data_IF_177438525896
#
_entry.id   IF_177438525896
#
_cell.length_a   1.000
_cell.length_b   1.000
_cell.length_c   1.000
_cell.angle_alpha   90.00
_cell.angle_beta   90.00
_cell.angle_gamma   90.00
#
_symmetry.space_group_name_H-M   'P 1'
#
loop_
_entity.id
_entity.type
_entity.pdbx_description
1 polymer ?
#
# COMPACT_ATOMS: atom_id res chain seq x y z
N UNK A 1 -26.63 13.60 1.09
CA UNK A 1 -26.66 14.81 2.23
C UNK A 1 -26.89 14.65 3.30
N UNK A 2 -26.32 14.53 4.31
CA UNK A 2 -26.56 13.89 5.72
C UNK A 2 -26.73 15.15 6.68
N UNK A 3 -26.07 16.33 6.12
CA UNK A 3 -26.28 17.43 6.57
C UNK A 3 -26.24 17.97 8.41
N UNK A 4 -26.82 18.18 8.81
CA UNK A 4 -26.52 18.42 10.62
C UNK A 4 -27.14 16.75 11.47
N UNK A 5 -27.18 15.94 10.48
CA UNK A 5 -27.66 14.70 11.21
C UNK A 5 -25.98 13.90 11.66
N UNK A 6 -24.92 14.31 11.05
CA UNK A 6 -23.52 13.42 11.33
C UNK A 6 -22.89 14.79 11.55
N UNK A 7 -21.99 14.18 12.69
CA UNK A 7 -20.88 15.09 12.94
C UNK A 7 -19.89 14.27 12.81
N UNK A 8 -18.61 14.95 11.83
CA UNK A 8 -17.39 14.05 11.78
C UNK A 8 -15.98 15.01 12.49
N UNK A 9 -15.67 13.59 13.17
CA UNK A 9 -14.36 14.02 14.41
C UNK A 9 -13.20 13.32 13.07
N UNK A 10 -12.65 14.14 12.17
CA UNK A 10 -11.61 13.78 11.61
C UNK A 10 -9.92 13.91 12.34
N UNK A 11 -9.57 12.86 12.31
CA UNK A 11 -8.10 12.34 12.90
C UNK A 11 -6.96 12.19 11.86
N UNK A 12 -5.98 12.36 11.64
CA UNK A 12 -5.04 11.86 10.80
C UNK A 12 -3.54 11.80 11.48
N UNK A 13 -3.10 9.93 11.28
CA UNK A 13 -1.96 9.73 11.91
C UNK A 13 -0.70 9.58 11.44
N UNK A 14 -0.89 10.77 10.16
CA UNK A 14 0.22 10.94 9.22
C UNK A 14 1.23 9.46 8.82
N UNK A 15 0.47 8.31 9.02
CA UNK A 15 1.10 6.97 8.04
C UNK A 15 2.22 6.64 9.73
N UNK A 16 1.56 7.11 11.17
CA UNK A 16 2.30 6.35 11.82
C UNK A 16 1.61 5.36 12.72
N UNK A 17 1.41 4.17 12.75
CA UNK A 17 0.65 2.93 13.07
C UNK A 17 0.66 3.50 15.14
N UNK A 18 1.49 3.64 15.67
CA UNK A 18 1.42 3.58 16.94
C UNK A 18 0.39 4.93 17.28
N UNK A 19 0.66 5.80 16.53
CA UNK A 19 -0.42 7.29 16.28
C UNK A 19 -1.87 6.68 15.99
N UNK A 20 -2.40 5.83 14.99
CA UNK A 20 -3.11 5.37 14.61
C UNK A 20 -4.32 4.38 15.71
N UNK A 21 -3.02 3.59 16.38
CA UNK A 21 -3.79 3.24 18.05
C UNK A 21 -4.29 3.83 19.05
N UNK A 22 -3.38 5.11 18.94
CA UNK A 22 -3.91 6.02 20.15
C UNK A 22 -5.25 6.95 19.56
N UNK A 23 -5.36 7.21 17.92
CA UNK A 23 -6.24 7.82 17.58
C UNK A 23 -7.53 7.12 17.81
N UNK A 24 -7.67 5.55 17.22
CA UNK A 24 -9.09 4.74 17.56
C UNK A 24 -9.23 4.92 18.68
N UNK A 25 -8.49 4.39 20.15
CA UNK A 25 -8.49 4.24 21.26
C UNK A 25 -9.56 5.76 22.11
N UNK A 26 -9.01 6.88 21.04
CA UNK A 26 -10.14 7.97 21.74
C UNK A 26 -11.47 8.01 21.17
N UNK A 27 -11.49 7.58 19.62
CA UNK A 27 -12.98 7.37 19.03
C UNK A 27 -13.48 6.66 19.80
N UNK A 28 -13.43 5.40 20.34
CA UNK A 28 -14.08 4.23 20.91
C UNK A 28 -14.35 4.95 22.91
N UNK A 29 -13.26 5.88 23.24
CA UNK A 29 -13.55 6.30 24.90
C UNK A 29 -14.44 7.43 24.62
N UNK A 30 -14.65 8.22 23.36
CA UNK A 30 -15.70 9.39 23.10
C UNK A 30 -17.00 8.61 22.73
N UNK A 31 -17.06 6.89 22.67
CA UNK A 31 -18.18 6.98 22.18
C UNK A 31 -18.98 7.01 20.67
N UNK A 32 -18.15 7.64 20.20
CA UNK A 32 -17.97 7.26 18.29
C UNK A 32 -19.32 6.19 17.91
N UNK A 33 -20.25 6.95 16.69
CA UNK A 33 -21.39 5.72 16.74
C UNK A 33 -20.89 5.47 15.37
N UNK A 34 -19.81 5.35 14.14
CA UNK A 34 -19.14 4.65 13.46
C UNK A 34 -17.84 4.72 13.24
N UNK A 35 -16.70 4.07 13.11
CA UNK A 35 -15.20 4.76 12.92
C UNK A 35 -15.61 4.48 11.18
N UNK A 36 -14.90 5.74 10.30
CA UNK A 36 -14.22 5.37 9.08
C UNK A 36 -12.90 4.96 9.11
N UNK A 37 -12.30 3.93 8.82
CA UNK A 37 -10.83 3.67 8.77
C UNK A 37 -10.13 4.01 6.99
N UNK A 38 -9.55 4.56 6.70
CA UNK A 38 -8.81 4.73 5.63
C UNK A 38 -7.27 4.81 5.63
N UNK A 39 -6.78 3.72 4.72
CA UNK A 39 -6.05 2.43 4.70
C UNK A 39 -5.80 1.58 5.57
N UNK A 40 -4.77 0.53 5.17
CA UNK A 40 -5.18 -1.08 5.91
C UNK A 40 -4.39 -1.02 7.32
N UNK A 41 -3.57 0.25 7.66
CA UNK A 41 -3.46 0.57 9.41
C UNK A 41 -4.60 1.24 10.29
N UNK A 42 -4.97 2.21 9.70
CA UNK A 42 -5.98 2.46 9.88
C UNK A 42 -7.24 1.44 10.54
N UNK A 43 -7.71 0.33 9.78
CA UNK A 43 -8.45 -0.71 9.73
C UNK A 43 -8.14 -1.71 10.93
N UNK A 44 -6.53 -1.62 10.68
CA UNK A 44 -6.04 -2.32 11.69
C UNK A 44 -6.48 -2.11 13.10
N UNK A 45 -5.66 -0.92 13.21
CA UNK A 45 -6.08 -0.27 14.60
C UNK A 45 -7.69 -0.68 15.32
N UNK A 46 -8.57 0.37 14.13
CA UNK A 46 -9.86 0.23 14.26
C UNK A 46 -10.27 -1.34 14.53
N UNK A 47 -10.02 -2.26 14.37
CA UNK A 47 -10.52 -3.39 14.37
C UNK A 47 -10.18 -4.49 15.99
N UNK A 48 -8.69 -3.42 15.66
CA UNK A 48 -7.88 -3.87 17.57
C UNK A 48 -8.69 -3.22 18.54
N UNK A 49 -9.22 -2.48 18.18
CA UNK A 49 -9.60 -1.50 19.43
C UNK A 49 -11.23 -2.10 20.17
N UNK A 50 -12.66 -2.12 19.23
CA UNK A 50 -13.42 -2.29 19.24
C UNK A 50 -14.36 -3.76 18.27
N UNK A 51 -15.16 -4.43 18.98
CA UNK A 51 -16.05 -5.09 18.70
C UNK A 51 -17.36 -5.24 18.23
N UNK A 52 -17.85 -3.58 18.49
CA UNK A 52 -18.92 -3.11 18.66
C UNK A 52 -19.64 -2.45 18.02
N UNK A 53 -18.49 -1.26 17.85
CA UNK A 53 -19.18 -0.13 17.30
C UNK A 53 -18.31 -0.35 15.59
N UNK A 54 -19.30 -0.43 14.57
CA UNK A 54 -19.05 -0.33 12.92
C UNK A 54 -18.42 0.09 12.54
N UNK A 55 -17.46 -0.56 11.88
CA UNK A 55 -15.77 -0.37 10.95
C UNK A 55 -16.31 -0.09 9.84
N UNK A 56 -16.11 1.02 8.90
CA UNK A 56 -16.42 1.21 7.48
C UNK A 56 -14.13 1.31 6.96
N UNK A 57 -14.20 0.60 6.15
CA UNK A 57 -12.97 0.37 5.68
C UNK A 57 -12.96 1.16 4.17
N UNK A 58 -12.21 1.89 3.91
CA UNK A 58 -11.51 2.52 2.92
C UNK A 58 -10.30 3.17 2.01
N UNK A 59 -9.95 2.64 1.04
CA UNK A 59 -8.84 2.47 0.45
C UNK A 59 -7.58 1.45 1.17
N UNK A 60 -8.33 0.28 1.76
CA UNK A 60 -7.84 -0.86 1.90
C UNK A 60 -7.63 -1.77 0.71
N UNK A 61 -6.37 -2.22 0.44
CA UNK A 61 -5.79 -3.28 -0.33
C UNK A 61 -7.07 -4.61 -0.75
N UNK A 62 -6.15 -5.16 0.24
CA UNK A 62 -7.37 -6.43 0.58
C UNK A 62 -7.43 -7.08 1.99
N UNK A 63 -8.33 -6.92 2.59
CA UNK A 63 -9.36 -7.32 4.09
C UNK A 63 -8.75 -8.46 4.26
N UNK A 64 -8.43 -9.83 3.35
CA UNK A 64 -8.07 -11.03 4.38
C UNK A 64 -6.84 -10.61 4.77
N UNK A 65 -5.87 -9.89 3.79
CA UNK A 65 -4.33 -10.11 4.56
C UNK A 65 -4.25 -8.98 5.79
N UNK A 66 -4.81 -8.00 5.53
CA UNK A 66 -5.22 -6.93 6.34
C UNK A 66 -5.55 -7.30 7.96
N UNK A 67 -6.43 -8.44 7.80
CA UNK A 67 -7.12 -8.58 9.22
C UNK A 67 -7.05 -10.42 9.21
N UNK A 68 -5.61 -11.01 8.99
CA UNK A 68 -5.11 -12.24 8.80
C UNK A 68 -6.10 -13.34 8.84
N UNK A 69 -7.44 -12.82 7.85
CA UNK A 69 -8.65 -13.82 7.69
C UNK A 69 -8.37 -15.30 6.90
N UNK A 70 -7.90 -16.33 7.14
CA UNK A 70 -7.76 -17.61 6.31
C UNK A 70 -8.74 -17.72 5.66
N UNK A 71 -8.92 -18.11 4.18
CA UNK A 71 -9.77 -18.34 3.46
C UNK A 71 -10.85 -17.81 2.75
N UNK A 72 -10.36 -16.21 2.84
CA UNK A 72 -10.84 -15.00 2.57
C UNK A 72 -11.78 -15.22 1.38
N UNK A 73 -13.17 -14.86 1.47
CA UNK A 73 -14.37 -14.93 0.58
C UNK A 73 -14.84 -14.09 0.19
N UNK A 74 -14.50 -12.41 0.44
CA UNK A 74 -15.25 -11.51 0.20
C UNK A 74 -15.95 -10.64 0.75
N UNK A 75 -16.10 -11.28 2.27
CA UNK A 75 -16.47 -11.02 3.50
C UNK A 75 -15.83 -11.00 4.85
N UNK A 76 -15.56 -9.94 5.43
CA UNK A 76 -15.38 -9.92 6.82
C UNK A 76 -15.74 -10.11 7.59
N UNK A 77 -17.01 -9.82 7.81
CA UNK A 77 -18.58 -10.30 8.76
C UNK A 77 -17.70 -9.28 10.22
N UNK A 78 -18.57 -9.72 11.00
CA UNK A 78 -18.60 -9.17 12.75
C UNK A 78 -19.15 -7.50 12.24
N UNK A 79 -18.17 -6.53 12.96
CA UNK A 79 -18.55 -5.17 12.71
C UNK A 79 -17.97 -4.33 11.93
N UNK A 80 -17.64 -5.11 11.12
CA UNK A 80 -16.41 -4.37 10.27
C UNK A 80 -17.19 -4.70 8.11
N UNK A 81 -17.23 -3.92 7.47
CA UNK A 81 -17.53 -3.62 6.20
C UNK A 81 -16.39 -2.34 5.32
N UNK A 82 -16.83 -2.54 4.33
CA UNK A 82 -16.04 -1.23 3.28
C UNK A 82 -15.83 -1.81 1.91
N UNK A 83 -14.68 -1.36 1.21
CA UNK A 83 -14.66 -1.05 0.23
C UNK A 83 -12.71 -1.78 -0.39
N UNK A 84 -13.00 -2.68 -1.33
CA UNK A 84 -11.13 -2.96 -1.56
C UNK A 84 -10.88 -2.22 -2.68
N UNK A 85 -9.40 -1.73 -2.90
CA UNK A 85 -8.98 -0.77 -3.92
C UNK A 85 -7.95 -1.61 -4.48
N UNK A 86 -7.90 -3.26 -4.31
CA UNK A 86 -6.63 -3.87 -5.04
C UNK A 86 -6.99 -3.41 -6.41
N UNK A 87 -5.60 -3.31 -7.23
CA UNK A 87 -5.45 -2.68 -8.11
C UNK A 87 -5.08 -4.12 -9.05
N UNK A 88 -5.19 -3.82 -10.27
CA UNK A 88 -5.25 -5.19 -10.80
C UNK A 88 -3.46 -5.97 -11.53
N UNK A 89 -3.11 -6.32 -10.10
CA UNK A 89 -1.50 -6.84 -10.41
C UNK A 89 -1.31 -7.20 -11.36
N UNK A 90 -2.12 -8.34 -12.00
CA UNK A 90 -1.80 -8.94 -13.34
C UNK A 90 -1.29 -8.11 -14.26
N UNK A 91 -2.02 -7.70 -14.61
CA UNK A 91 -2.11 -6.36 -15.41
C UNK A 91 -1.10 -5.35 -15.35
N UNK A 92 -0.66 -5.28 -14.01
CA UNK A 92 0.32 -3.90 -13.88
C UNK A 92 2.05 -4.82 -13.97
N UNK A 93 1.72 -5.77 -13.43
CA UNK A 93 2.95 -7.01 -14.71
C UNK A 93 3.17 -7.11 -15.80
N UNK A 94 2.19 -7.52 -16.31
CA UNK A 94 1.98 -7.43 -17.63
C UNK A 94 2.57 -5.78 -18.37
N UNK A 95 2.24 -4.47 -17.86
CA UNK A 95 2.70 -3.30 -18.47
C UNK A 95 4.08 -3.15 -18.20
N UNK A 96 4.94 -3.69 -17.16
CA UNK A 96 6.18 -3.69 -16.53
C UNK A 96 6.91 -4.48 -17.98
N UNK A 97 6.22 -5.47 -18.16
CA UNK A 97 6.75 -6.81 -19.47
C UNK A 97 6.45 -5.62 -21.05
N UNK A 98 6.04 -5.00 -21.39
CA UNK A 98 5.11 -4.31 -22.30
C UNK A 98 6.40 -3.28 -22.46
N UNK A 99 6.64 -2.26 -21.15
CA UNK A 99 7.12 -1.18 -21.30
C UNK A 99 8.31 -1.38 -21.47
N UNK A 100 9.05 -2.26 -20.99
CA UNK A 100 10.59 -2.54 -20.47
C UNK A 100 10.53 -4.15 -21.45
N UNK A 101 10.38 -4.45 -22.81
CA UNK A 101 10.60 -5.90 -22.95
C UNK A 101 11.88 -6.14 -23.18
N UNK A 102 13.07 -5.57 -22.89
CA UNK A 102 14.87 -5.97 -22.71
C UNK A 102 15.35 -6.21 -21.27
N UNK A 103 14.45 -6.00 -20.39
CA UNK A 103 14.24 -5.88 -18.87
C UNK A 103 14.48 -7.57 -18.47
N UNK A 104 15.09 -7.87 -17.49
CA UNK A 104 15.73 -9.38 -17.28
C UNK A 104 15.36 -9.12 -15.50
N UNK A 105 16.12 -7.82 -14.78
CA UNK A 105 15.55 -8.03 -13.61
C UNK A 105 15.06 -6.72 -13.19
N UNK A 106 13.59 -7.39 -12.15
CA UNK A 106 13.25 -6.30 -12.12
C UNK A 106 12.71 -6.39 -10.24
N UNK A 107 13.00 -5.38 -9.91
CA UNK A 107 13.39 -5.14 -8.19
C UNK A 107 12.26 -4.58 -7.66
N UNK A 108 11.12 -5.11 -6.59
CA UNK A 108 10.46 -4.83 -5.82
C UNK A 108 10.60 -3.78 -4.46
N UNK A 109 10.38 -2.96 -4.50
CA UNK A 109 10.41 -1.98 -3.22
C UNK A 109 9.32 -1.90 -2.66
N UNK A 110 9.41 -1.63 -1.39
CA UNK A 110 8.32 -1.51 -0.50
C UNK A 110 8.82 -1.36 1.09
N UNK A 111 8.00 -1.08 1.95
CA UNK A 111 7.73 -1.30 3.51
C UNK A 111 7.42 -2.81 3.73
N UNK A 112 8.39 -3.29 4.05
CA UNK A 112 7.92 -4.80 5.08
C UNK A 112 7.22 -4.21 6.35
N UNK A 113 6.54 -3.61 7.02
CA UNK A 113 5.57 -3.28 7.78
C UNK A 113 4.17 -2.95 7.56
N UNK A 114 4.17 -2.84 6.06
CA UNK A 114 2.83 -2.82 5.17
C UNK A 114 2.27 -4.41 4.91
N UNK A 115 1.32 -5.06 5.58
CA UNK A 115 0.86 -6.16 4.78
C UNK A 115 0.12 -6.33 3.39
N UNK A 116 -0.24 -5.06 2.73
CA UNK A 116 -0.50 -4.88 1.93
C UNK A 116 0.27 -5.36 0.69
N UNK A 117 1.44 -4.40 1.15
CA UNK A 117 2.87 -4.55 0.12
C UNK A 117 3.28 -5.61 0.07
N UNK A 118 3.19 -6.30 0.83
CA UNK A 118 3.94 -7.62 0.75
C UNK A 118 3.14 -8.20 0.11
N UNK A 119 1.64 -8.75 -0.10
CA UNK A 119 0.92 -9.53 -0.73
C UNK A 119 0.84 -8.76 -2.18
N UNK A 120 0.56 -7.79 -2.65
CA UNK A 120 0.79 -7.23 -3.80
C UNK A 120 2.72 -7.49 -4.19
N UNK A 121 3.45 -7.87 -4.01
CA UNK A 121 4.61 -8.26 -4.23
C UNK A 121 4.48 -8.92 -4.69
N UNK A 122 4.27 -10.18 -3.43
CA UNK A 122 4.23 -11.57 -3.82
C UNK A 122 3.31 -12.31 -5.10
N UNK A 123 2.11 -11.42 -5.49
CA UNK A 123 1.46 -11.44 -6.58
C UNK A 123 2.53 -11.01 -8.07
N UNK A 124 2.52 -9.88 -7.98
CA UNK A 124 3.48 -9.23 -9.45
C UNK A 124 4.81 -10.25 -9.19
N UNK A 125 5.31 -10.38 -8.60
CA UNK A 125 6.92 -11.41 -8.67
C UNK A 125 6.21 -12.73 -8.95
N UNK A 126 5.27 -13.47 -8.50
CA UNK A 126 4.89 -14.46 -9.05
C UNK A 126 4.61 -14.67 -10.78
N UNK A 127 3.68 -13.29 -11.36
CA UNK A 127 3.02 -13.29 -13.10
C UNK A 127 4.61 -12.68 -13.36
N UNK A 128 5.57 -11.74 -12.74
CA UNK A 128 7.33 -11.37 -13.53
C UNK A 128 7.82 -12.42 -13.77
N UNK A 129 7.75 -13.54 -12.67
CA UNK A 129 8.43 -15.13 -12.99
C UNK A 129 8.19 -15.62 -13.98
N UNK A 130 7.14 -15.70 -14.43
CA UNK A 130 6.52 -16.65 -15.52
C UNK A 130 6.97 -16.36 -16.48
N UNK A 131 7.20 -14.88 -16.73
CA UNK A 131 7.77 -14.31 -18.16
C UNK A 131 9.12 -14.67 -18.07
N UNK A 132 9.82 -15.17 -17.03
CA UNK A 132 11.25 -15.35 -17.55
C UNK A 132 12.21 -14.15 -16.46
N UNK A 133 11.72 -13.40 -16.09
CA UNK A 133 12.29 -12.12 -15.64
C UNK A 133 12.83 -12.68 -14.30
N UNK A 134 13.89 -11.94 -13.84
CA UNK A 134 14.29 -12.12 -12.35
C UNK A 134 13.73 -11.28 -11.43
N UNK A 135 13.13 -11.45 -10.67
CA UNK A 135 12.57 -10.82 -8.99
C UNK A 135 13.45 -10.61 -8.21
N UNK A 136 14.04 -9.39 -7.68
CA UNK A 136 14.50 -8.98 -6.19
C UNK A 136 13.39 -8.54 -5.32
N UNK A 137 13.56 -8.51 -3.94
CA UNK A 137 12.73 -7.82 -3.47
C UNK A 137 13.75 -6.72 -2.61
N UNK A 138 13.12 -5.61 -1.85
CA UNK A 138 14.27 -4.92 -1.19
C UNK A 138 12.91 -3.87 -0.59
N UNK A 139 12.99 -4.49 1.26
CA UNK A 139 12.46 -3.72 2.35
C UNK A 139 13.23 -2.48 2.94
N UNK A 140 12.42 -1.97 2.92
CA UNK A 140 13.27 -0.67 4.01
C UNK A 140 11.87 -0.79 5.08
N UNK A 141 12.33 -0.57 6.73
CA UNK A 141 11.24 -0.76 7.98
C UNK A 141 10.99 0.40 8.00
N UNK A 142 11.41 2.00 7.62
CA UNK A 142 10.93 3.18 7.65
C UNK A 142 11.41 4.10 7.08
N UNK A 143 10.98 5.25 7.03
CA UNK A 143 11.51 6.61 5.67
C UNK A 143 13.17 6.68 5.87
N UNK A 144 13.55 6.27 6.95
CA UNK A 144 15.19 6.45 7.07
C UNK A 144 15.80 6.01 6.22
N UNK A 145 15.73 4.35 6.16
CA UNK A 145 16.42 3.26 5.63
C UNK A 145 15.97 3.10 3.46
N UNK A 146 15.11 4.39 3.72
CA UNK A 146 14.00 4.11 2.10
C UNK A 146 15.21 4.46 0.82
N UNK A 147 16.20 5.79 1.51
CA UNK A 147 17.15 6.00 0.29
C UNK A 147 18.23 4.91 -0.27
N UNK A 148 18.54 4.33 1.10
CA UNK A 148 19.86 3.43 1.11
C UNK A 148 19.51 2.41 0.08
N UNK A 149 18.04 2.00 0.98
CA UNK A 149 17.65 0.20 0.09
C UNK A 149 17.26 0.80 -1.24
N UNK A 150 16.85 1.80 -1.80
CA UNK A 150 16.12 2.38 -3.43
C UNK A 150 17.38 2.15 -4.15
N UNK A 151 19.11 2.65 -3.72
CA UNK A 151 20.15 2.76 -4.10
C UNK A 151 20.56 1.93 -4.32
N UNK A 152 20.45 0.52 -3.43
CA UNK A 152 20.63 -0.56 -3.60
C UNK A 152 20.04 -1.84 -4.76
N UNK A 153 18.76 -1.12 -4.94
CA UNK A 153 17.78 -1.59 -5.69
C UNK A 153 17.76 -1.37 -7.54
N UNK A 154 18.27 0.24 -7.27
CA UNK A 154 18.76 0.83 -8.53
C UNK A 154 20.13 0.24 -8.92
N UNK A 155 20.82 -0.48 -8.13
CA UNK A 155 22.16 -0.89 -8.61
C UNK A 155 22.41 -2.34 -9.26
N UNK A 156 20.95 -2.93 -8.75
CA UNK A 156 20.85 -4.34 -9.24
C UNK A 156 20.20 -4.48 -10.43
N UNK A 157 18.53 -3.55 -10.57
CA UNK A 157 18.04 -3.63 -11.44
C UNK A 157 17.85 -2.76 -12.50
N UNK A 158 16.98 -3.75 -13.88
CA UNK A 158 16.69 -2.53 -14.66
C UNK A 158 15.52 -1.92 -14.68
N UNK A 159 14.56 -2.29 -13.91
CA UNK A 159 13.34 -1.88 -13.40
C UNK A 159 12.87 -1.86 -11.97
N UNK A 160 12.52 -0.86 -11.35
CA UNK A 160 12.06 -1.18 -10.26
C UNK A 160 10.19 -0.89 -9.83
N UNK A 161 9.58 -2.20 -9.44
CA UNK A 161 7.99 -1.49 -8.84
C UNK A 161 7.92 -1.22 -7.96
N UNK A 162 7.45 -0.44 -7.17
CA UNK A 162 6.73 0.19 -5.74
C UNK A 162 5.49 -0.19 -6.04
N UNK A 163 4.36 -1.42 -5.06
CA UNK A 163 3.10 -1.58 -4.81
C UNK A 163 2.42 -0.46 -4.52
N UNK A 164 1.05 -0.06 -4.23
CA UNK A 164 0.73 0.60 -3.07
C UNK A 164 1.47 0.15 -1.97
N UNK A 165 1.50 1.17 -1.36
CA UNK A 165 2.56 1.44 -0.08
C UNK A 165 2.33 2.66 0.75
N UNK A 166 2.03 2.47 1.78
CA UNK A 166 1.73 4.35 2.58
C UNK A 166 3.19 5.14 2.91
N UNK A 167 4.34 3.67 3.02
CA UNK A 167 5.19 4.63 3.93
C UNK A 167 6.05 5.10 2.29
N UNK A 168 6.29 4.39 1.35
CA UNK A 168 6.68 4.89 -0.02
C UNK A 168 6.30 5.93 -0.49
N UNK A 169 4.37 6.11 -0.32
CA UNK A 169 3.79 7.52 -1.01
C UNK A 169 4.42 8.85 -0.16
N UNK A 170 4.88 8.71 0.99
CA UNK A 170 5.38 9.56 1.70
C UNK A 170 6.73 10.14 1.83
N UNK A 171 7.51 9.06 0.60
CA UNK A 171 8.61 9.64 0.69
C UNK A 171 9.31 9.02 -0.72
N UNK A 172 8.20 9.72 -1.73
CA UNK A 172 8.35 9.25 -3.48
C UNK A 172 9.75 10.21 -3.27
N UNK A 173 9.74 11.64 -2.85
CA UNK A 173 11.02 12.49 -3.12
C UNK A 173 12.17 11.82 -2.85
N UNK A 174 12.38 11.32 -1.99
CA UNK A 174 13.93 11.03 -1.33
C UNK A 174 14.03 9.80 -2.26
N UNK A 175 13.22 8.30 -3.20
CA UNK A 175 13.47 7.76 -3.62
C UNK A 175 13.71 8.46 -5.54
N UNK A 176 13.13 9.41 -5.47
CA UNK A 176 13.45 10.04 -6.99
C UNK A 176 14.83 10.88 -6.93
N UNK A 177 15.62 11.11 -5.86
CA UNK A 177 16.46 11.43 -5.86
C UNK A 177 17.43 10.72 -5.80
N UNK A 178 17.47 9.26 -5.50
CA UNK A 178 18.19 7.93 -6.20
C UNK A 178 17.54 7.49 -7.19
N UNK A 179 16.76 7.13 -8.22
CA UNK A 179 16.16 6.32 -9.01
C UNK A 179 16.27 7.32 -10.41
N UNK A 180 16.44 8.51 -10.26
CA UNK A 180 16.46 9.18 -11.57
C UNK A 180 17.63 9.68 -11.79
N UNK A 181 18.86 9.68 -10.91
CA UNK A 181 20.12 10.24 -11.39
C UNK A 181 20.54 8.51 -11.56
N UNK A 182 20.40 7.46 -10.95
CA UNK A 182 20.78 6.64 -11.36
C UNK A 182 20.50 5.74 -12.95
N UNK A 183 19.18 6.32 -13.41
CA UNK A 183 18.36 5.87 -14.87
C UNK A 183 17.62 4.85 -14.60
N UNK A 184 16.77 4.43 -13.41
CA UNK A 184 15.99 3.52 -13.04
C UNK A 184 15.27 3.55 -13.24
N UNK A 185 13.87 3.44 -14.11
CA UNK A 185 12.77 3.87 -14.16
C UNK A 185 11.97 2.78 -12.80
N UNK A 186 10.79 3.74 -12.87
CA UNK A 186 10.00 3.25 -11.51
C UNK A 186 8.71 3.31 -12.10
N UNK A 187 8.08 1.43 -12.25
CA UNK A 187 6.35 1.23 -12.19
C UNK A 187 5.80 1.39 -10.95
N UNK A 188 5.07 2.16 -10.91
CA UNK A 188 3.85 2.22 -9.94
C UNK A 188 2.90 1.79 -9.58
N UNK A 189 2.56 0.90 -8.45
CA UNK A 189 0.84 0.61 -8.19
C UNK A 189 -0.08 1.45 -8.28
N UNK A 190 0.42 3.02 -7.85
CA UNK A 190 -0.67 3.52 -7.30
C UNK A 190 0.02 5.05 -8.33
N UNK A 191 -1.21 6.13 -7.82
CA UNK A 191 -1.00 7.47 -8.60
C UNK A 191 0.13 8.34 -8.29
N UNK A 192 -0.05 8.22 -6.81
CA UNK A 192 0.60 9.45 -5.69
C UNK A 192 2.31 9.37 -6.24
N UNK A 193 2.43 7.85 -5.62
CA UNK A 193 3.94 7.62 -6.08
C UNK A 193 4.45 7.60 -7.21
N UNK A 194 3.21 7.02 -8.35
CA UNK A 194 3.60 7.57 -9.57
C UNK A 194 4.00 8.87 -10.12
N UNK A 195 3.34 9.89 -9.73
CA UNK A 195 3.62 11.38 -9.19
C UNK A 195 4.54 11.77 -8.63
N UNK A 196 4.40 11.32 -7.82
CA UNK A 196 6.36 11.43 -7.12
C UNK A 196 7.65 11.08 -7.56
N UNK A 197 7.56 9.77 -8.38
CA UNK A 197 9.02 9.11 -8.78
C UNK A 197 9.02 8.26 -9.69
N UNK A 198 7.37 7.70 -9.98
CA UNK A 198 7.33 6.52 -10.94
C UNK A 198 6.72 7.33 -12.65
N UNK A 199 7.03 6.52 -13.42
CA UNK A 199 7.29 7.18 -15.08
C UNK A 199 5.81 6.77 -15.57
N UNK A 200 5.06 5.38 -14.83
CA UNK A 200 3.47 4.71 -15.12
C UNK A 200 3.01 3.99 -14.03
N UNK A 201 1.88 3.95 -14.26
CA UNK A 201 1.16 3.23 -13.11
C UNK A 201 -0.48 2.70 -14.01
N UNK A 202 -0.71 1.54 -13.34
CA UNK A 202 -2.06 1.53 -13.61
C UNK A 202 -2.91 0.85 -12.49
N UNK A 203 -3.91 1.86 -12.03
CA UNK A 203 -4.31 1.90 -10.18
C UNK A 203 -5.63 2.35 -10.25
N UNK A 204 -6.30 2.41 -9.68
CA UNK A 204 -7.85 3.36 -9.10
C UNK A 204 -7.25 4.13 -9.00
N UNK A 205 -8.67 4.99 -9.53
CA UNK A 205 -8.73 6.98 -9.69
C UNK A 205 -9.29 6.65 -8.19
N UNK A 206 -8.85 7.89 -7.72
CA UNK A 206 -9.26 8.38 -6.56
C UNK A 206 -9.72 9.40 -5.69
#
# INVERSE_FOLDING_TARGET
ALGDKVQFVEQNAANDIPTCATIVNGFVSDGVDLILANATPALQAAVAATDSIPILGTAVTEYGVALDIKDFNGTVGGNVSGTSDLAPLDQQAAMILELFPDAKKVGILYCSAEPNSVYQSDVVKAELEKSGVTVSVYTFADSNDVAAVTATACDENDVLYIPTDNTAASCTEAINNVAEPAGVPIVAGEEGICKGCGIATLSTDY
#
